data_IF_404287723847
#
_entry.id   IF_404287723847
#
_cell.length_a   1.000
_cell.length_b   1.000
_cell.length_c   1.000
_cell.angle_alpha   90.00
_cell.angle_beta   90.00
_cell.angle_gamma   90.00
#
_symmetry.space_group_name_H-M   'P 1'
#
loop_
_entity.id
_entity.type
_entity.pdbx_description
1 polymer ?
#
# COMPACT_ATOMS: atom_id res chain seq x y z
N UNK A 1 -15.70 43.66 30.97
CA UNK A 1 -14.62 43.15 29.80
C UNK A 1 -12.94 43.23 30.02
N UNK A 2 -12.50 42.25 29.15
CA UNK A 2 -11.63 42.13 29.69
C UNK A 2 -10.78 43.04 28.65
N UNK A 3 -9.75 43.84 29.36
CA UNK A 3 -9.08 44.94 28.83
C UNK A 3 -8.62 45.12 27.17
N UNK A 4 -8.91 45.49 26.09
CA UNK A 4 -8.15 45.13 25.18
C UNK A 4 -6.96 45.17 24.54
N UNK A 5 -5.92 43.95 24.64
CA UNK A 5 -4.93 43.28 24.47
C UNK A 5 -4.75 42.41 25.66
N UNK A 6 -5.32 41.60 26.32
CA UNK A 6 -5.30 40.59 27.02
C UNK A 6 -5.86 39.45 26.59
N UNK A 7 -5.14 38.19 26.85
CA UNK A 7 -4.99 36.86 25.78
C UNK A 7 -6.79 36.67 26.09
N UNK A 8 -7.58 36.82 27.10
CA UNK A 8 -9.01 36.20 27.20
C UNK A 8 -9.27 36.97 26.10
N UNK A 9 -9.38 38.50 26.27
CA UNK A 9 -9.52 39.05 24.76
C UNK A 9 -9.86 38.63 23.33
N UNK A 10 -8.47 38.03 23.01
CA UNK A 10 -7.86 36.95 22.09
C UNK A 10 -8.83 35.73 21.72
N UNK A 11 -8.66 34.97 23.08
CA UNK A 11 -9.74 33.38 23.20
C UNK A 11 -10.99 33.80 22.30
N UNK A 12 -11.30 34.75 23.20
CA UNK A 12 -13.11 35.03 22.85
C UNK A 12 -13.69 35.69 21.37
N UNK A 13 -12.99 36.46 21.04
CA UNK A 13 -13.53 37.25 20.15
C UNK A 13 -12.94 36.35 18.73
N UNK A 14 -11.49 35.56 19.06
CA UNK A 14 -11.14 35.12 17.04
C UNK A 14 -11.81 34.05 17.05
N UNK A 15 -12.57 34.33 16.05
CA UNK A 15 -13.60 32.78 14.53
C UNK A 15 -12.19 31.82 14.52
N UNK A 16 -10.42 32.05 14.28
CA UNK A 16 -9.78 31.46 13.60
C UNK A 16 -9.48 30.08 14.84
N UNK A 17 -9.07 31.35 16.00
CA UNK A 17 -9.04 30.28 17.10
C UNK A 17 -9.58 29.49 17.62
N UNK A 18 -10.82 29.72 17.46
CA UNK A 18 -11.98 28.36 17.81
C UNK A 18 -11.91 27.14 16.98
N UNK A 19 -12.30 27.59 15.27
CA UNK A 19 -11.84 27.06 14.38
C UNK A 19 -10.95 25.67 14.24
N UNK A 20 -9.57 26.25 14.90
CA UNK A 20 -8.45 25.04 15.03
C UNK A 20 -8.53 24.16 16.25
N UNK A 21 -9.04 24.73 17.30
CA UNK A 21 -9.37 24.21 18.77
C UNK A 21 -10.43 23.07 18.40
N UNK A 22 -11.76 23.86 17.68
CA UNK A 22 -12.74 22.44 17.38
C UNK A 22 -12.20 21.14 16.67
N UNK A 23 -11.24 21.73 15.34
CA UNK A 23 -10.23 21.07 14.45
C UNK A 23 -9.36 19.91 15.10
N UNK A 24 -8.46 20.77 15.95
CA UNK A 24 -7.81 19.99 17.02
C UNK A 24 -8.27 18.74 17.62
N UNK A 25 -9.27 19.03 18.35
CA UNK A 25 -10.74 17.81 19.12
C UNK A 25 -10.69 16.84 18.42
N UNK A 26 -11.02 17.24 17.42
CA UNK A 26 -11.53 16.24 16.57
C UNK A 26 -10.52 15.27 15.54
N UNK A 27 -9.88 15.98 14.98
CA UNK A 27 -8.81 14.89 15.32
C UNK A 27 -7.74 14.45 15.72
N UNK A 28 -7.87 14.57 17.22
CA UNK A 28 -7.29 14.30 18.40
C UNK A 28 -8.60 12.65 18.74
N UNK A 29 -10.13 13.07 18.96
CA UNK A 29 -11.05 12.49 19.16
C UNK A 29 -10.79 11.02 18.04
N UNK A 30 -11.04 11.78 16.83
CA UNK A 30 -10.48 10.55 15.40
C UNK A 30 -9.24 9.69 15.59
N UNK A 31 -8.46 10.22 15.67
CA UNK A 31 -7.18 9.49 15.85
C UNK A 31 -7.18 8.45 16.84
N UNK A 32 -7.53 8.71 18.17
CA UNK A 32 -8.10 7.68 19.51
C UNK A 32 -8.84 7.11 19.21
N UNK A 33 -9.68 7.66 18.45
CA UNK A 33 -10.93 5.96 17.74
C UNK A 33 -10.17 4.60 17.18
N UNK A 34 -9.26 5.64 16.11
CA UNK A 34 -8.97 4.73 15.46
C UNK A 34 -7.39 3.79 15.62
N UNK A 35 -7.00 4.26 16.89
CA UNK A 35 -6.00 3.55 17.20
C UNK A 35 -6.15 2.70 18.04
N UNK A 36 -7.58 2.89 18.76
CA UNK A 36 -8.09 2.45 19.75
C UNK A 36 -8.92 0.76 18.79
N UNK A 37 -9.11 1.20 18.00
CA UNK A 37 -10.23 -0.04 16.78
C UNK A 37 -8.75 -0.86 16.43
N UNK A 38 -7.91 -0.26 16.19
CA UNK A 38 -6.90 -0.70 15.44
C UNK A 38 -6.19 -1.56 16.21
N UNK A 39 -6.06 -1.75 17.13
CA UNK A 39 -5.73 -2.43 18.53
C UNK A 39 -6.61 -3.69 18.87
N UNK A 40 -7.71 -3.30 19.42
CA UNK A 40 -8.54 -4.22 19.62
C UNK A 40 -9.11 -5.50 18.67
N UNK A 41 -8.85 -4.79 16.94
CA UNK A 41 -9.81 -5.45 15.71
C UNK A 41 -8.13 -6.16 15.06
N UNK A 42 -7.20 -6.23 15.22
CA UNK A 42 -6.04 -6.64 14.61
C UNK A 42 -5.66 -7.56 15.08
N UNK A 43 -4.82 -8.18 14.75
CA UNK A 43 -3.67 -9.29 15.42
C UNK A 43 -2.31 -8.44 15.79
N UNK A 44 -1.73 -7.65 14.39
CA UNK A 44 -0.84 -6.91 15.23
C UNK A 44 -1.15 -5.76 15.88
N UNK A 45 -2.47 -5.07 15.87
CA UNK A 45 -2.84 -4.16 17.07
C UNK A 45 -1.88 -4.90 18.47
N UNK A 46 -2.84 -6.10 18.75
CA UNK A 46 -2.37 -7.19 19.98
C UNK A 46 -0.94 -7.26 20.23
N UNK A 47 -0.05 -7.64 19.09
CA UNK A 47 0.86 -7.85 19.47
C UNK A 47 1.86 -6.46 20.06
N UNK A 48 1.15 -5.36 19.58
CA UNK A 48 2.03 -3.79 20.17
C UNK A 48 1.45 -3.48 21.13
N UNK A 49 0.05 -3.89 21.69
CA UNK A 49 0.15 -3.40 22.97
C UNK A 49 0.40 -3.95 24.72
N UNK A 50 1.32 -5.32 24.17
CA UNK A 50 1.96 -5.85 25.11
C UNK A 50 3.30 -5.10 25.29
N UNK A 51 4.11 -4.11 24.06
CA UNK A 51 5.18 -3.78 24.25
C UNK A 51 4.79 -2.16 24.35
N UNK A 52 3.93 -1.54 24.39
CA UNK A 52 3.64 -0.20 24.67
C UNK A 52 4.01 -0.09 25.67
N UNK A 53 5.06 1.05 26.19
CA UNK A 53 5.63 1.41 27.31
C UNK A 53 5.16 3.16 27.54
N UNK A 54 4.23 3.01 29.39
CA UNK A 54 4.25 4.45 29.12
C UNK A 54 5.30 5.22 29.72
N UNK A 55 6.27 4.80 29.96
CA UNK A 55 7.90 5.85 30.27
C UNK A 55 8.65 6.29 29.29
N UNK A 56 8.12 5.85 27.94
CA UNK A 56 8.58 6.14 26.57
C UNK A 56 7.60 6.33 25.62
N UNK A 57 6.63 7.64 25.50
CA UNK A 57 5.43 7.59 24.96
C UNK A 57 6.24 8.14 23.40
N UNK A 58 6.99 8.30 23.16
CA UNK A 58 7.48 8.77 21.60
C UNK A 58 8.30 7.50 20.68
N UNK A 59 8.28 6.49 21.43
CA UNK A 59 8.62 4.98 21.23
C UNK A 59 7.52 4.09 20.90
N UNK A 60 6.99 4.92 22.03
CA UNK A 60 5.11 3.89 21.69
C UNK A 60 4.41 3.99 20.68
N UNK A 61 4.40 6.15 20.22
CA UNK A 61 4.51 5.83 18.86
C UNK A 61 4.53 5.49 17.70
N UNK A 62 6.15 5.11 17.62
CA UNK A 62 7.29 4.91 16.41
C UNK A 62 6.89 3.39 16.46
N UNK A 63 6.93 2.82 17.33
CA UNK A 63 6.32 0.68 17.34
C UNK A 63 4.57 1.03 16.95
N UNK A 64 4.04 1.86 17.11
CA UNK A 64 2.30 1.73 16.47
C UNK A 64 2.65 1.96 14.96
N UNK A 65 3.25 2.62 14.40
CA UNK A 65 3.29 3.48 13.16
C UNK A 65 4.07 2.27 11.94
N UNK A 66 5.20 1.50 12.98
CA UNK A 66 5.87 0.42 12.13
C UNK A 66 5.02 -0.74 12.23
N UNK A 67 4.11 -0.99 13.24
CA UNK A 67 2.94 -2.01 12.72
C UNK A 67 1.90 -1.81 12.09
N UNK A 68 1.87 -0.53 12.36
CA UNK A 68 0.33 -0.07 10.45
C UNK A 68 1.17 -0.45 9.51
N UNK A 69 2.60 0.41 9.56
CA UNK A 69 2.80 -0.09 7.88
C UNK A 69 2.60 -1.27 7.95
N UNK A 70 3.08 -2.42 8.35
CA UNK A 70 3.33 -3.60 8.46
C UNK A 70 1.79 -4.20 8.29
N UNK A 71 0.70 -3.68 8.85
CA UNK A 71 -0.47 -4.09 8.33
C UNK A 71 -0.82 -3.61 6.93
N UNK A 72 -0.73 -2.38 6.82
CA UNK A 72 -0.70 -2.03 5.38
C UNK A 72 -0.32 -2.63 4.11
N UNK A 73 1.18 -3.18 4.64
CA UNK A 73 1.98 -4.06 3.94
C UNK A 73 1.24 -5.40 3.27
N UNK A 74 0.67 -6.12 4.67
CA UNK A 74 -0.29 -7.42 4.78
C UNK A 74 -1.24 -7.41 3.59
N UNK A 75 -2.12 -6.19 4.18
CA UNK A 75 -3.18 -6.32 3.29
C UNK A 75 -2.71 -5.87 1.82
N UNK A 76 -1.76 -5.52 1.35
CA UNK A 76 -1.72 -4.97 0.09
C UNK A 76 -1.34 -6.46 -0.84
N UNK A 77 -0.52 -7.19 0.14
CA UNK A 77 0.15 -8.54 -0.39
C UNK A 77 -1.19 -9.52 -0.80
N UNK A 78 -2.16 -8.80 0.21
CA UNK A 78 -3.33 -10.30 -0.23
C UNK A 78 -3.96 -9.60 -1.02
N UNK A 79 -4.34 -8.58 -1.17
CA UNK A 79 -5.21 -8.39 -2.61
C UNK A 79 -4.41 -8.27 -3.97
N UNK A 80 -2.71 -8.12 -3.61
CA UNK A 80 -2.10 -8.81 -5.08
C UNK A 80 -2.07 -10.01 -4.92
N UNK A 81 -1.92 -11.15 -4.41
CA UNK A 81 -2.14 -12.62 -4.49
C UNK A 81 -3.51 -12.89 -4.62
N UNK A 82 -5.02 -11.80 -4.56
CA UNK A 82 -6.28 -12.20 -4.79
C UNK A 82 -6.30 -11.80 -5.97
N UNK A 83 -5.90 -10.52 -6.85
CA UNK A 83 -5.64 -10.65 -7.97
C UNK A 83 -4.76 -11.83 -8.88
N UNK A 84 -3.79 -12.25 -8.60
CA UNK A 84 -3.09 -12.95 -9.11
C UNK A 84 -3.81 -14.18 -9.72
N UNK A 85 -4.08 -14.88 -8.27
CA UNK A 85 -4.99 -16.02 -8.77
C UNK A 85 -6.28 -15.76 -9.87
N UNK A 86 -6.95 -14.75 -9.91
CA UNK A 86 -7.59 -14.35 -10.90
C UNK A 86 -7.02 -14.50 -12.14
N UNK A 87 -5.85 -13.73 -12.39
CA UNK A 87 -5.71 -13.60 -13.54
C UNK A 87 -4.61 -15.25 -14.04
N UNK A 88 -4.64 -15.62 -13.10
CA UNK A 88 -3.89 -17.18 -13.32
C UNK A 88 -5.18 -17.94 -13.85
N UNK A 89 -6.32 -17.97 -13.20
CA UNK A 89 -7.48 -18.83 -13.61
C UNK A 89 -8.02 -17.92 -14.60
N UNK A 90 -7.83 -16.79 -15.30
CA UNK A 90 -8.20 -16.48 -16.77
C UNK A 90 -6.79 -17.02 -17.56
N UNK A 91 -5.92 -17.08 -17.36
CA UNK A 91 -4.77 -17.32 -18.05
C UNK A 91 -5.18 -19.04 -18.83
N UNK A 92 -5.48 -20.14 -17.29
CA UNK A 92 -5.77 -21.06 -17.05
C UNK A 92 -6.80 -21.62 -18.59
N UNK A 93 -7.88 -20.38 -18.57
CA UNK A 93 -8.72 -20.98 -19.36
C UNK A 93 -8.51 -20.59 -20.60
N UNK A 94 -7.82 -19.35 -20.96
CA UNK A 94 -7.37 -18.96 -22.34
C UNK A 94 -6.26 -20.50 -22.93
N UNK A 95 -5.46 -21.00 -22.02
CA UNK A 95 -4.75 -22.05 -22.30
C UNK A 95 -5.16 -23.51 -22.46
N UNK A 96 -6.52 -23.42 -22.04
CA UNK A 96 -7.37 -24.95 -22.28
C UNK A 96 -8.24 -24.82 -23.79
N UNK A 97 -8.21 -23.18 -23.95
CA UNK A 97 -9.43 -23.06 -25.04
C UNK A 97 -8.45 -23.09 -26.39
N UNK A 98 -7.12 -22.46 -26.62
CA UNK A 98 -6.32 -22.62 -27.21
C UNK A 98 -5.70 -24.10 -27.84
N UNK A 99 -5.37 -25.12 -26.41
CA UNK A 99 -5.10 -26.53 -26.50
C UNK A 99 -6.43 -27.20 -27.21
N UNK A 100 -7.31 -27.19 -26.85
CA UNK A 100 -8.79 -28.04 -27.22
C UNK A 100 -9.41 -27.04 -28.98
N UNK A 101 -8.89 -26.37 -29.45
CA UNK A 101 -9.14 -25.69 -30.78
C UNK A 101 -10.01 -24.89 -30.50
N UNK A 102 -10.75 -24.31 -29.69
CA UNK A 102 -11.73 -23.69 -29.38
C UNK A 102 -11.52 -22.07 -29.76
N UNK A 103 -10.43 -21.89 -29.55
CA UNK A 103 -10.22 -19.98 -29.97
C UNK A 103 -9.93 -20.29 -31.48
N UNK A 104 -10.19 -20.81 -32.21
CA UNK A 104 -10.86 -20.57 -33.63
C UNK A 104 -12.36 -20.45 -33.97
N UNK A 105 -12.87 -20.85 -33.21
CA UNK A 105 -14.60 -21.53 -33.62
C UNK A 105 -15.12 -20.33 -33.05
N UNK A 106 -14.44 -19.18 -32.27
CA UNK A 106 -15.06 -17.98 -31.41
C UNK A 106 -14.39 -16.61 -32.09
N UNK A 107 -13.35 -16.68 -32.73
CA UNK A 107 -12.70 -15.49 -33.37
C UNK A 107 -14.24 -15.21 -35.00
N UNK A 108 -14.71 -16.11 -35.15
CA UNK A 108 -15.46 -15.91 -36.23
C UNK A 108 -17.15 -15.58 -35.25
N UNK A 109 -17.32 -15.69 -34.34
CA UNK A 109 -18.96 -15.54 -33.40
C UNK A 109 -18.95 -14.75 -32.89
N UNK A 110 -17.88 -13.97 -31.90
CA UNK A 110 -17.52 -12.81 -30.81
C UNK A 110 -17.01 -11.62 -31.28
N UNK A 111 -16.71 -11.44 -32.11
CA UNK A 111 -16.36 -10.37 -33.16
C UNK A 111 -17.13 -8.96 -32.91
N UNK A 112 -18.81 -9.19 -32.71
CA UNK A 112 -19.77 -8.40 -32.95
C UNK A 112 -19.53 -7.70 -31.96
N UNK A 113 -19.01 -7.97 -30.32
CA UNK A 113 -19.28 -7.72 -28.93
C UNK A 113 -18.60 -6.77 -28.26
N UNK A 114 -17.05 -7.02 -29.68
CA UNK A 114 -15.75 -6.75 -28.60
C UNK A 114 -15.61 -5.20 -29.65
N UNK A 115 -16.36 -5.10 -30.63
CA UNK A 115 -16.27 -3.56 -31.11
C UNK A 115 -17.07 -2.32 -30.32
N UNK A 116 -18.30 -3.25 -29.51
CA UNK A 116 -18.90 -2.02 -28.20
C UNK A 116 -17.89 -2.41 -27.44
N UNK A 117 -17.44 -3.07 -26.82
CA UNK A 117 -17.05 -2.95 -25.45
C UNK A 117 -15.43 -1.97 -25.71
N UNK A 118 -14.74 -2.14 -27.35
CA UNK A 118 -13.53 -1.52 -27.65
C UNK A 118 -13.82 -0.03 -27.65
N UNK A 119 -15.21 0.12 -27.91
CA UNK A 119 -15.60 1.39 -28.48
C UNK A 119 -15.92 2.06 -26.92
N UNK A 120 -16.57 1.61 -26.00
CA UNK A 120 -16.33 2.27 -24.47
C UNK A 120 -15.48 1.97 -24.01
N UNK A 121 -14.10 1.65 -24.40
CA UNK A 121 -12.76 1.23 -23.79
C UNK A 121 -12.15 2.58 -24.37
N UNK A 122 -12.04 2.54 -25.76
CA UNK A 122 -11.73 3.89 -26.43
C UNK A 122 -12.29 5.18 -25.41
N UNK A 123 -13.17 5.38 -25.52
CA UNK A 123 -13.65 6.43 -25.12
C UNK A 123 -13.78 6.90 -23.31
N UNK A 124 -13.10 5.12 -22.68
CA UNK A 124 -12.59 5.46 -21.34
C UNK A 124 -11.34 5.89 -21.21
N UNK A 125 -10.55 5.04 -22.39
CA UNK A 125 -9.18 5.50 -22.54
C UNK A 125 -8.79 6.89 -22.98
N UNK A 126 -9.86 7.57 -23.84
CA UNK A 126 -9.95 9.06 -24.38
C UNK A 126 -10.27 9.76 -23.03
N UNK A 127 -11.28 9.59 -21.90
CA UNK A 127 -11.50 10.18 -21.16
C UNK A 127 -10.60 10.39 -19.79
N UNK A 128 -9.78 9.16 -19.36
CA UNK A 128 -8.87 9.17 -18.74
C UNK A 128 -7.16 9.82 -19.55
N UNK A 129 -7.28 9.85 -20.81
CA UNK A 129 -6.12 10.60 -20.92
C UNK A 129 -6.61 12.30 -21.42
N UNK A 130 -7.56 12.98 -21.09
CA UNK A 130 -8.48 14.00 -21.05
C UNK A 130 -8.19 14.57 -19.61
N UNK A 131 -8.74 13.77 -18.64
CA UNK A 131 -8.35 13.67 -17.41
C UNK A 131 -6.99 13.80 -17.07
N UNK A 132 -6.19 13.18 -17.56
CA UNK A 132 -4.29 13.37 -17.16
C UNK A 132 -4.17 14.56 -18.05
N UNK A 133 -4.55 14.91 -19.24
CA UNK A 133 -4.32 16.46 -19.36
C UNK A 133 -4.85 17.38 -18.69
N UNK A 134 -6.16 17.07 -18.18
CA UNK A 134 -6.84 18.05 -17.32
C UNK A 134 -5.86 17.99 -15.63
N UNK A 135 -5.33 17.27 -15.64
CA UNK A 135 -4.60 16.81 -14.30
C UNK A 135 -3.02 17.60 -14.73
N UNK A 136 -2.91 17.28 -16.05
CA UNK A 136 -1.83 18.44 -16.43
C UNK A 136 -1.44 19.69 -16.32
N UNK A 137 -2.38 19.94 -17.33
CA UNK A 137 -3.32 21.68 -17.18
C UNK A 137 -3.36 22.50 -16.38
N UNK A 138 -4.09 21.61 -15.62
CA UNK A 138 -3.77 22.42 -13.91
C UNK A 138 -2.72 22.26 -13.09
N UNK A 139 -1.95 22.47 -13.70
CA UNK A 139 -0.42 22.47 -13.46
C UNK A 139 -0.52 23.69 -11.96
N UNK A 140 -0.58 22.59 -11.14
CA UNK A 140 -0.34 23.24 -9.21
C UNK A 140 0.11 24.44 -9.62
N UNK A 141 -0.42 25.38 -8.73
CA UNK A 141 -0.33 26.68 -7.88
C UNK A 141 1.14 26.80 -7.17
N UNK A 142 1.85 25.93 -7.01
CA UNK A 142 3.31 25.97 -5.75
C UNK A 142 4.28 25.36 -6.96
N UNK A 143 4.64 26.61 -7.82
CA UNK A 143 5.59 25.90 -8.99
C UNK A 143 6.91 25.35 -8.03
N UNK A 144 7.35 24.18 -8.62
CA UNK A 144 8.58 23.29 -8.44
C UNK A 144 8.69 22.16 -8.22
N UNK A 145 10.03 22.05 -9.43
CA UNK A 145 9.91 20.72 -10.18
C UNK A 145 10.25 19.36 -9.52
N UNK A 146 9.92 18.48 -9.24
CA UNK A 146 9.86 17.13 -8.66
C UNK A 146 8.75 17.11 -7.40
N UNK A 147 7.99 16.57 -7.49
CA UNK A 147 7.48 15.79 -6.34
C UNK A 147 8.15 15.25 -5.19
N UNK A 148 8.63 15.80 -4.02
CA UNK A 148 8.90 15.17 -2.65
C UNK A 148 8.75 13.76 -2.94
N UNK A 149 8.39 13.19 -2.99
CA UNK A 149 8.17 11.66 -3.44
C UNK A 149 9.41 10.85 -4.22
N UNK A 150 8.93 11.52 -5.87
CA UNK A 150 10.07 11.57 -6.87
C UNK A 150 11.87 12.20 -6.16
N UNK A 151 11.85 13.05 -5.66
CA UNK A 151 13.41 13.07 -5.17
C UNK A 151 13.93 12.33 -4.09
N UNK A 152 12.82 11.84 -3.04
CA UNK A 152 12.93 10.93 -2.02
C UNK A 152 13.39 9.40 -2.94
N UNK A 153 12.72 8.99 -4.22
CA UNK A 153 13.07 7.90 -4.46
C UNK A 153 14.81 7.93 -5.32
N UNK A 154 14.79 9.25 -5.78
CA UNK A 154 15.71 9.60 -6.34
C UNK A 154 17.07 9.37 -5.36
N UNK A 155 16.56 10.06 -3.97
CA UNK A 155 17.87 10.05 -3.50
C UNK A 155 17.99 8.69 -2.89
N UNK A 156 17.02 7.88 -2.24
CA UNK A 156 17.34 6.23 -2.29
C UNK A 156 18.00 5.43 -3.01
N UNK A 157 17.51 6.12 -4.42
CA UNK A 157 17.84 4.96 -5.36
C UNK A 157 19.85 5.56 -5.33
N UNK A 158 20.20 6.46 -5.35
CA UNK A 158 21.61 6.81 -5.32
C UNK A 158 22.46 6.47 -4.17
N UNK A 159 22.05 6.77 -3.03
CA UNK A 159 22.19 6.09 -1.30
C UNK A 159 22.26 4.40 -2.05
N UNK A 160 21.81 3.77 -2.46
CA UNK A 160 21.46 2.29 -3.11
C UNK A 160 22.55 2.02 -3.62
N UNK A 161 22.59 3.06 -4.88
CA UNK A 161 23.80 2.76 -5.72
C UNK A 161 25.40 3.40 -4.68
N UNK A 162 25.67 4.18 -4.30
CA UNK A 162 26.33 4.70 -2.73
C UNK A 162 27.09 3.44 -2.37
N UNK A 163 25.84 2.60 -1.86
CA UNK A 163 26.33 1.75 -0.87
C UNK A 163 26.71 0.19 -1.91
N UNK A 164 26.11 -0.06 -2.93
CA UNK A 164 26.64 -1.02 -3.89
C UNK A 164 27.95 -0.40 -4.47
N UNK A 165 28.23 0.36 -4.24
CA UNK A 165 29.65 0.75 -5.50
C UNK A 165 30.34 0.58 -4.02
N UNK A 166 30.16 1.51 -2.88
CA UNK A 166 31.14 1.04 -1.86
C UNK A 166 31.70 -0.34 -1.09
N UNK A 167 30.17 -1.30 -1.67
CA UNK A 167 30.54 -2.75 -1.60
C UNK A 167 31.20 -3.32 -2.27
N UNK A 168 31.45 -2.69 -3.61
CA UNK A 168 32.27 -2.59 -4.37
C UNK A 168 33.80 -2.82 -4.46
N UNK A 169 34.18 -2.31 -3.30
CA UNK A 169 35.58 -2.11 -2.59
C UNK A 169 35.61 -2.89 -1.45
N UNK A 170 35.05 -3.38 -1.06
CA UNK A 170 34.92 -4.90 0.26
C UNK A 170 34.48 -5.83 -0.59
N UNK A 171 34.12 -5.85 -1.64
CA UNK A 171 33.83 -7.30 -2.03
C UNK A 171 34.78 -8.23 -2.51
N UNK A 172 36.10 -7.40 -2.77
CA UNK A 172 37.39 -8.54 -2.46
C UNK A 172 37.64 -8.98 -1.24
N UNK A 173 37.18 -8.76 -0.20
CA UNK A 173 37.35 -8.60 1.03
C UNK A 173 36.59 -10.08 1.98
N UNK A 174 35.22 -10.65 1.07
CA UNK A 174 34.39 -11.10 2.00
C UNK A 174 33.81 -12.59 1.18
N UNK A 175 35.08 -13.23 0.76
CA UNK A 175 34.62 -14.51 0.39
C UNK A 175 35.10 -15.80 1.40
N UNK A 176 33.72 -15.84 1.95
CA UNK A 176 33.63 -16.73 3.04
C UNK A 176 32.18 -16.44 4.25
N UNK A 177 31.15 -16.26 3.50
CA UNK A 177 29.86 -16.14 4.20
C UNK A 177 28.84 -16.87 3.84
N UNK A 178 28.93 -18.34 3.90
CA UNK A 178 28.04 -19.37 3.21
C UNK A 178 26.47 -19.35 3.54
N UNK A 179 25.70 -19.00 2.31
CA UNK A 179 24.55 -19.01 2.52
C UNK A 179 23.52 -20.57 2.35
N UNK A 180 22.78 -20.34 3.63
CA UNK A 180 22.15 -21.57 4.14
C UNK A 180 20.66 -21.55 3.21
N UNK A 181 21.17 -22.96 2.39
CA UNK A 181 20.08 -22.98 1.33
C UNK A 181 18.83 -23.80 2.42
N UNK A 182 17.31 -23.62 2.28
CA UNK A 182 17.13 -23.83 3.38
C UNK A 182 16.20 -25.43 2.01
N UNK A 183 16.38 -26.80 2.64
CA UNK A 183 16.21 -28.02 2.30
C UNK A 183 14.50 -28.36 2.16
N UNK A 184 13.56 -28.41 0.96
CA UNK A 184 12.13 -28.49 0.78
C UNK A 184 12.33 -30.11 1.36
N UNK A 185 12.11 -30.82 2.57
CA UNK A 185 12.01 -32.06 3.09
C UNK A 185 10.92 -32.26 2.76
N UNK A 186 10.47 -33.51 1.60
CA UNK A 186 9.15 -34.35 1.41
C UNK A 186 8.36 -35.12 2.10
N UNK A 187 7.21 -34.38 3.01
CA UNK A 187 6.75 -35.19 3.75
C UNK A 187 5.64 -36.35 2.93
N UNK A 188 6.65 -37.97 3.22
CA UNK A 188 5.78 -38.96 2.58
C UNK A 188 4.75 -39.47 3.31
N UNK A 189 3.38 -39.63 2.02
CA UNK A 189 1.70 -40.24 2.53
C UNK A 189 1.92 -41.43 3.79
N UNK A 190 1.08 -41.36 4.58
CA UNK A 190 0.52 -42.64 5.11
C UNK A 190 -0.73 -42.61 6.16
N UNK A 191 -1.94 -42.33 6.52
CA UNK A 191 -2.69 -43.35 5.71
C UNK A 191 -3.97 -42.87 5.80
N UNK A 192 -4.53 -43.88 5.22
CA UNK A 192 -6.65 -43.41 4.77
C UNK A 192 -7.23 -43.63 6.84
N UNK A 193 -8.22 -42.28 6.99
CA UNK A 193 -9.37 -43.00 7.54
C UNK A 193 -10.59 -42.55 7.52
N UNK A 194 -10.88 -43.12 6.27
CA UNK A 194 -12.56 -42.69 5.80
C UNK A 194 -12.28 -44.25 5.04
N UNK A 195 -13.14 -45.04 5.75
CA UNK A 195 -13.86 -46.00 5.26
C UNK A 195 -14.45 -46.83 6.85
N UNK A 196 -15.64 -46.62 6.69
CA UNK A 196 -16.76 -47.59 7.40
C UNK A 196 -17.70 -46.76 7.05
N UNK A 197 -18.28 -47.15 5.91
CA UNK A 197 -19.46 -47.34 6.01
C UNK A 197 -20.14 -49.02 4.86
#
# INVERSE_FOLDING_TARGET
MPPPNTWSYYFLTSRILHFYISISVLVVLGSWASVTNFLRTTERGREVEGELSWSQPLDSVKRFWAAYRLHTHERSLLVAEMRRRKVEDADKRSVYRRAHGLEQAREGRFSGQEVKLGAEREERGVVRRALDVVARRKGNPAGGEGGWVEEEIRKVEVEVEEAVSGAGTAAAAVEGVAVPTQEVKEEKKKGSWWSRG
#
